data_IF_051517463585
#
_entry.id   IF_051517463585
#
_cell.length_a   1.000
_cell.length_b   1.000
_cell.length_c   1.000
_cell.angle_alpha   90.00
_cell.angle_beta   90.00
_cell.angle_gamma   90.00
#
_symmetry.space_group_name_H-M   'P 1'
#
loop_
_entity.id
_entity.type
_entity.pdbx_description
1 polymer ?
#
# COMPACT_ATOMS: atom_id res chain seq x y z
N UNK A 1 7.94 -7.47 0.07
CA UNK A 1 7.74 -9.09 -0.17
C UNK A 1 9.63 -8.73 -0.91
N UNK A 2 9.48 -9.96 -1.60
CA UNK A 2 11.36 -10.14 -1.97
C UNK A 2 11.44 -9.62 -3.35
N UNK A 3 12.08 -8.96 -3.80
CA UNK A 3 12.91 -8.23 -5.11
C UNK A 3 13.03 -9.04 -6.15
N UNK A 4 13.75 -10.40 -5.41
CA UNK A 4 14.61 -11.04 -6.54
C UNK A 4 15.69 -10.55 -7.32
N UNK A 5 16.45 -9.65 -6.63
CA UNK A 5 17.37 -8.51 -7.51
C UNK A 5 18.53 -9.24 -8.07
N UNK A 6 18.77 -9.32 -9.14
CA UNK A 6 19.78 -9.39 -10.26
C UNK A 6 21.32 -9.29 -9.23
N UNK A 7 21.79 -7.67 -8.73
CA UNK A 7 22.81 -7.39 -8.04
C UNK A 7 22.55 -7.24 -6.60
N UNK A 8 21.79 -8.48 -5.76
CA UNK A 8 21.20 -8.92 -4.32
C UNK A 8 22.11 -8.81 -3.10
N UNK A 9 22.44 -7.95 -2.17
CA UNK A 9 23.26 -8.18 -0.97
C UNK A 9 23.55 -9.22 -0.55
N UNK A 10 22.10 -9.67 -0.35
CA UNK A 10 21.72 -11.21 0.57
C UNK A 10 22.48 -11.98 0.34
N UNK A 11 22.64 -12.18 -1.52
CA UNK A 11 23.20 -13.18 -2.17
C UNK A 11 24.68 -13.43 -1.58
N UNK A 12 25.26 -11.90 -1.75
CA UNK A 12 26.36 -11.80 -1.99
C UNK A 12 27.26 -11.98 -0.21
N UNK A 13 25.76 -11.53 1.10
CA UNK A 13 26.11 -11.94 2.38
C UNK A 13 26.07 -13.29 2.45
N UNK A 14 25.30 -14.03 1.87
CA UNK A 14 24.95 -15.63 1.95
C UNK A 14 25.71 -16.48 1.78
N UNK A 15 26.98 -16.07 1.09
CA UNK A 15 27.66 -17.26 1.01
C UNK A 15 27.84 -18.70 0.40
N UNK A 16 26.66 -18.75 -0.15
CA UNK A 16 25.93 -19.87 -0.77
C UNK A 16 24.51 -20.47 0.43
N UNK A 17 24.48 -19.82 1.23
CA UNK A 17 23.06 -19.94 1.90
C UNK A 17 21.93 -19.07 1.24
N UNK A 18 22.32 -18.25 0.48
CA UNK A 18 21.35 -17.29 -0.56
C UNK A 18 21.85 -17.96 -2.06
N UNK A 19 20.86 -18.08 -3.03
CA UNK A 19 21.17 -18.28 -3.65
C UNK A 19 20.32 -17.63 -4.92
N UNK A 20 20.80 -17.20 -6.15
CA UNK A 20 19.93 -16.42 -7.36
C UNK A 20 20.48 -17.68 -8.27
N UNK A 21 18.87 -18.08 -8.38
CA UNK A 21 18.63 -19.44 -9.36
C UNK A 21 18.48 -18.67 -11.04
N UNK A 22 18.70 -19.46 -12.26
CA UNK A 22 19.23 -19.30 -13.29
C UNK A 22 17.26 -18.54 -13.92
N UNK A 23 16.24 -18.96 -13.18
CA UNK A 23 15.70 -18.27 -13.65
C UNK A 23 14.84 -16.98 -12.64
N UNK A 24 16.08 -16.57 -12.10
CA UNK A 24 16.34 -14.70 -11.67
C UNK A 24 15.30 -15.39 -10.16
N UNK A 25 14.97 -16.01 -9.90
CA UNK A 25 14.60 -16.66 -8.42
C UNK A 25 15.35 -16.49 -7.24
N UNK A 26 15.42 -15.64 -6.23
CA UNK A 26 16.26 -15.44 -4.99
C UNK A 26 15.88 -17.00 -3.97
N UNK A 27 16.43 -17.87 -3.44
CA UNK A 27 16.01 -18.83 -2.23
C UNK A 27 17.13 -18.21 -1.48
N UNK A 28 16.31 -18.65 -0.04
CA UNK A 28 17.50 -18.60 0.99
C UNK A 28 17.39 -20.43 1.23
N UNK A 29 18.39 -21.08 1.51
CA UNK A 29 18.54 -22.72 1.94
C UNK A 29 18.17 -22.83 3.28
N UNK A 30 17.43 -23.63 3.91
CA UNK A 30 17.35 -23.53 5.05
C UNK A 30 18.17 -24.08 5.98
N UNK A 31 18.87 -25.05 5.90
CA UNK A 31 19.84 -26.06 5.74
C UNK A 31 21.25 -25.56 6.38
N UNK A 32 21.33 -24.49 5.06
CA UNK A 32 22.70 -23.78 4.97
C UNK A 32 22.84 -22.36 6.21
N UNK A 33 21.39 -21.66 6.19
CA UNK A 33 21.37 -20.50 6.76
C UNK A 33 20.52 -20.69 8.38
N UNK A 34 20.97 -21.86 8.58
CA UNK A 34 19.77 -22.02 10.27
C UNK A 34 21.43 -21.46 11.24
N UNK A 35 20.63 -20.31 11.99
CA UNK A 35 21.38 -19.20 13.25
C UNK A 35 22.09 -17.99 12.45
N UNK A 36 21.74 -18.35 10.86
CA UNK A 36 22.49 -17.19 10.24
C UNK A 36 21.52 -15.56 10.07
N UNK A 37 21.01 -15.25 11.69
CA UNK A 37 20.29 -14.24 12.05
C UNK A 37 20.51 -12.81 11.29
N UNK A 38 21.90 -12.69 10.67
CA UNK A 38 22.92 -11.53 10.23
C UNK A 38 22.43 -11.76 9.03
N UNK A 39 21.56 -12.54 7.86
CA UNK A 39 20.86 -12.22 6.58
C UNK A 39 19.63 -11.75 6.83
N UNK A 40 19.00 -11.09 7.98
CA UNK A 40 17.90 -10.22 7.63
C UNK A 40 18.28 -8.99 7.57
N UNK A 41 19.43 -8.74 7.84
CA UNK A 41 19.61 -6.94 7.84
C UNK A 41 20.49 -7.22 6.46
N UNK A 42 20.62 -8.17 6.13
CA UNK A 42 21.14 -8.44 4.42
C UNK A 42 20.26 -7.99 3.48
N UNK A 43 19.09 -7.90 3.34
CA UNK A 43 18.07 -7.19 2.54
C UNK A 43 17.89 -6.03 2.63
N UNK A 44 18.19 -4.98 2.10
CA UNK A 44 18.02 -3.38 1.76
C UNK A 44 16.70 -2.98 1.90
N UNK A 45 15.48 -3.97 1.55
CA UNK A 45 14.19 -4.24 1.14
C UNK A 45 13.51 -4.63 2.48
N UNK A 46 13.97 -5.05 3.43
CA UNK A 46 13.21 -5.41 4.65
C UNK A 46 12.68 -6.76 4.30
N UNK A 47 12.78 -7.43 3.27
CA UNK A 47 11.98 -9.20 2.76
C UNK A 47 12.42 -9.96 3.66
N UNK A 48 13.29 -10.19 4.24
CA UNK A 48 14.22 -11.21 4.94
C UNK A 48 13.88 -11.30 6.55
N UNK A 49 12.27 -12.04 6.87
CA UNK A 49 12.18 -12.05 8.27
C UNK A 49 13.05 -13.25 9.26
N UNK A 50 13.36 -13.50 10.33
CA UNK A 50 13.76 -14.17 11.11
C UNK A 50 12.14 -15.13 11.78
N UNK A 51 12.71 -16.88 11.42
CA UNK A 51 11.66 -17.60 11.85
C UNK A 51 12.46 -18.23 12.82
N UNK A 52 11.70 -17.45 14.58
CA UNK A 52 12.53 -17.59 15.91
C UNK A 52 12.32 -19.50 16.12
N UNK A 53 11.39 -20.13 16.00
CA UNK A 53 10.62 -21.66 16.04
C UNK A 53 11.94 -22.53 15.65
N UNK A 54 11.79 -22.15 13.65
CA UNK A 54 13.13 -23.16 13.15
C UNK A 54 14.53 -22.48 13.35
N UNK A 55 14.94 -21.52 13.86
CA UNK A 55 15.67 -20.67 13.73
C UNK A 55 17.06 -20.24 12.24
N UNK A 56 15.66 -20.49 11.44
CA UNK A 56 16.35 -19.54 10.01
C UNK A 56 15.68 -18.45 9.62
N UNK A 57 16.44 -17.45 8.85
CA UNK A 57 15.82 -16.88 7.77
C UNK A 57 14.94 -17.17 6.97
N UNK A 58 13.72 -16.16 6.46
CA UNK A 58 12.49 -16.91 5.74
C UNK A 58 12.59 -15.74 4.57
N UNK A 59 12.08 -15.56 3.57
CA UNK A 59 11.61 -14.61 2.60
C UNK A 59 10.44 -15.53 1.10
N UNK A 60 9.91 -14.53 0.88
CA UNK A 60 9.17 -15.02 -0.34
C UNK A 60 9.80 -15.59 -1.62
N UNK A 61 10.03 -16.91 -1.78
CA UNK A 61 10.56 -17.69 -2.59
C UNK A 61 9.84 -17.99 -4.33
N UNK A 62 8.88 -17.24 -4.32
CA UNK A 62 8.38 -16.86 -5.16
C UNK A 62 7.65 -18.36 -5.86
N UNK A 63 7.06 -19.26 -4.38
CA UNK A 63 6.83 -20.42 -4.80
C UNK A 63 7.47 -21.24 -6.05
N UNK A 64 9.23 -21.44 -5.18
CA UNK A 64 9.81 -21.54 -7.45
C UNK A 64 9.48 -23.42 -6.81
N UNK A 65 8.98 -24.05 -5.61
CA UNK A 65 9.06 -24.93 -5.39
C UNK A 65 7.83 -25.72 -6.77
N UNK A 66 7.01 -25.02 -6.63
CA UNK A 66 5.49 -25.62 -7.47
C UNK A 66 5.84 -24.99 -8.96
N UNK A 67 6.26 -24.54 -9.15
CA UNK A 67 7.10 -23.99 -10.45
C UNK A 67 7.72 -25.11 -10.80
N UNK A 68 8.66 -25.33 -10.34
CA UNK A 68 9.63 -26.53 -10.66
C UNK A 68 8.80 -27.78 -10.86
N UNK A 69 7.35 -28.05 -10.16
CA UNK A 69 6.28 -28.94 -10.60
C UNK A 69 5.52 -28.73 -11.71
N UNK A 70 5.47 -27.51 -12.61
CA UNK A 70 4.79 -27.14 -13.82
C UNK A 70 3.75 -26.06 -13.46
N UNK A 71 3.25 -25.81 -12.31
CA UNK A 71 2.58 -24.75 -11.97
C UNK A 71 2.92 -23.27 -12.80
N UNK A 72 1.96 -22.79 -13.52
CA UNK A 72 2.02 -21.80 -14.38
C UNK A 72 2.48 -20.48 -13.96
N UNK A 73 2.24 -20.32 -12.42
CA UNK A 73 2.15 -19.38 -11.39
C UNK A 73 2.30 -19.53 -10.07
N UNK A 74 2.57 -18.31 -9.59
CA UNK A 74 2.41 -18.67 -7.99
C UNK A 74 1.57 -18.51 -7.43
N UNK A 75 1.14 -18.91 -6.26
CA UNK A 75 -0.12 -19.01 -5.24
C UNK A 75 -0.34 -17.80 -5.11
N UNK A 76 0.46 -16.46 -5.02
CA UNK A 76 -0.06 -15.18 -4.79
C UNK A 76 -0.76 -14.58 -6.03
N UNK A 77 -0.57 -14.53 -6.75
CA UNK A 77 -1.13 -14.22 -8.26
C UNK A 77 -2.03 -15.16 -8.19
N UNK A 78 -2.35 -16.40 -8.60
CA UNK A 78 -3.53 -17.06 -8.84
C UNK A 78 -4.84 -16.61 -7.90
N UNK A 79 -4.20 -16.78 -6.52
CA UNK A 79 -5.26 -16.41 -5.37
C UNK A 79 -5.51 -14.38 -5.25
N UNK A 80 -5.06 -13.71 -6.09
CA UNK A 80 -5.38 -12.27 -5.95
C UNK A 80 -6.62 -11.96 -6.51
N UNK A 81 -7.61 -11.21 -5.80
CA UNK A 81 -8.85 -11.15 -6.34
C UNK A 81 -8.73 -9.89 -6.97
N UNK A 82 -7.97 -9.11 -7.13
CA UNK A 82 -8.21 -8.00 -7.53
C UNK A 82 -6.97 -7.45 -8.99
N UNK A 83 -6.24 -9.24 -9.33
CA UNK A 83 -5.07 -9.17 -10.32
C UNK A 83 -4.11 -8.44 -9.75
N UNK A 84 -4.22 -7.46 -8.96
CA UNK A 84 -2.62 -6.80 -8.47
C UNK A 84 -1.59 -7.61 -8.74
N UNK A 85 -1.57 -8.56 -8.77
CA UNK A 85 -0.21 -9.59 -9.19
C UNK A 85 -0.26 -10.04 -10.39
N UNK A 86 1.04 -9.76 -10.70
CA UNK A 86 1.22 -10.79 -12.25
C UNK A 86 2.98 -10.94 -12.26
N UNK A 87 2.85 -12.61 -12.64
CA UNK A 87 4.13 -13.23 -12.81
C UNK A 87 3.87 -13.48 -14.42
N UNK A 88 5.63 -13.10 -14.88
CA UNK A 88 5.83 -13.36 -16.10
C UNK A 88 7.03 -13.86 -16.70
N UNK A 89 7.29 -14.75 -17.27
CA UNK A 89 8.61 -15.49 -17.59
C UNK A 89 8.78 -15.28 -19.31
N UNK A 90 9.91 -14.09 -19.36
CA UNK A 90 9.84 -13.42 -20.26
C UNK A 90 11.52 -13.16 -20.58
N UNK A 91 11.91 -12.66 -21.64
CA UNK A 91 13.63 -12.40 -21.55
C UNK A 91 13.74 -10.73 -20.96
N UNK A 92 14.75 -10.81 -20.63
CA UNK A 92 15.07 -9.20 -20.09
C UNK A 92 14.67 -7.91 -20.77
N UNK A 93 14.62 -8.39 -22.21
CA UNK A 93 14.60 -7.47 -23.51
C UNK A 93 12.99 -7.25 -23.21
N UNK A 94 12.32 -8.39 -23.54
CA UNK A 94 10.64 -8.23 -23.70
C UNK A 94 10.19 -7.63 -22.40
N UNK A 95 10.84 -7.61 -21.22
CA UNK A 95 10.64 -6.90 -19.75
C UNK A 95 10.49 -6.14 -19.79
N UNK A 96 11.75 -5.29 -20.29
CA UNK A 96 12.47 -3.87 -20.73
C UNK A 96 11.42 -3.17 -21.89
N UNK A 97 10.43 -4.12 -22.73
CA UNK A 97 9.31 -3.43 -23.34
C UNK A 97 8.34 -3.13 -22.82
N UNK A 98 8.02 -4.55 -22.22
CA UNK A 98 6.62 -4.05 -21.17
C UNK A 98 6.84 -3.19 -20.14
N UNK A 99 7.64 -2.77 -19.52
CA UNK A 99 8.18 -1.68 -18.15
C UNK A 99 7.87 -0.28 -19.22
N UNK A 100 8.45 -0.59 -20.27
CA UNK A 100 7.99 1.23 -20.62
C UNK A 100 6.95 0.97 -21.71
N UNK A 101 6.12 0.05 -21.90
CA UNK A 101 4.33 0.51 -22.27
C UNK A 101 3.91 0.51 -20.92
N UNK A 102 4.21 -0.08 -19.91
CA UNK A 102 3.07 0.50 -19.03
C UNK A 102 3.46 1.21 -18.01
N UNK A 103 4.84 1.69 -18.20
CA UNK A 103 5.49 2.84 -17.02
C UNK A 103 5.82 2.24 -15.76
N UNK A 104 6.37 0.70 -16.05
CA UNK A 104 6.32 0.54 -14.84
C UNK A 104 7.83 0.88 -13.82
N UNK A 105 8.11 1.19 -12.38
CA UNK A 105 8.54 1.58 -12.14
C UNK A 105 9.69 0.52 -10.99
N UNK A 106 10.78 0.69 -10.28
CA UNK A 106 11.48 -0.17 -9.37
C UNK A 106 11.20 0.52 -8.02
N UNK A 107 11.35 -0.22 -7.52
CA UNK A 107 11.60 0.14 -5.68
C UNK A 107 13.03 0.54 -5.13
N UNK A 108 13.23 1.85 -4.69
CA UNK A 108 14.24 2.48 -4.34
C UNK A 108 15.48 1.95 -5.25
N UNK A 109 15.30 2.84 -6.48
CA UNK A 109 16.53 2.69 -7.38
C UNK A 109 17.48 2.95 -7.45
N UNK A 110 17.73 3.76 -6.47
CA UNK A 110 19.05 4.09 -5.81
C UNK A 110 20.19 2.78 -5.26
N UNK A 111 19.44 2.26 -4.74
CA UNK A 111 19.76 1.16 -4.21
C UNK A 111 21.17 0.03 -4.92
N UNK A 112 20.56 0.25 -6.62
CA UNK A 112 21.46 -0.46 -7.42
C UNK A 112 21.31 -2.03 -6.99
N UNK A 113 20.35 -2.17 -6.89
CA UNK A 113 20.23 -3.90 -6.46
C UNK A 113 19.56 -4.57 -7.86
N UNK A 114 19.60 -3.90 -8.63
CA UNK A 114 18.19 -4.15 -10.14
C UNK A 114 17.35 -5.10 -9.54
N UNK A 115 16.89 -4.79 -9.11
CA UNK A 115 15.44 -5.88 -8.92
C UNK A 115 14.58 -6.48 -10.06
N UNK A 116 13.84 -7.72 -10.16
CA UNK A 116 12.87 -7.99 -10.83
C UNK A 116 11.58 -7.98 -10.10
N UNK A 117 11.35 -7.27 -9.64
CA UNK A 117 9.66 -6.72 -9.18
C UNK A 117 9.48 -5.42 -9.74
N UNK A 118 8.56 -5.29 -10.49
CA UNK A 118 8.15 -4.40 -11.26
C UNK A 118 6.44 -3.78 -10.13
N UNK A 119 6.72 -2.29 -10.19
CA UNK A 119 5.47 -1.44 -9.77
C UNK A 119 4.39 -0.63 -10.54
N UNK A 120 3.33 -0.64 -10.37
CA UNK A 120 2.82 0.20 -11.00
C UNK A 120 2.14 1.30 -10.53
N UNK A 121 1.83 2.50 -10.78
CA UNK A 121 1.67 3.09 -10.13
C UNK A 121 2.27 3.63 -8.51
N UNK A 122 3.68 3.68 -8.41
CA UNK A 122 4.87 3.09 -7.10
C UNK A 122 4.60 4.43 -6.66
N UNK A 123 4.16 5.51 -7.01
CA UNK A 123 3.57 6.85 -6.42
C UNK A 123 2.70 6.77 -5.45
N UNK A 124 1.96 5.79 -4.87
CA UNK A 124 0.65 5.28 -4.26
C UNK A 124 1.56 4.87 -3.25
N UNK A 125 2.60 4.63 -3.16
CA UNK A 125 3.12 3.81 -1.91
C UNK A 125 4.00 4.61 -1.05
N UNK A 126 4.27 5.94 -1.99
CA UNK A 126 5.12 6.85 -1.24
C UNK A 126 4.29 8.37 -1.02
N UNK A 127 3.24 8.12 -1.06
CA UNK A 127 1.66 8.97 -0.40
C UNK A 127 1.18 8.32 0.48
N UNK A 128 0.73 9.07 1.38
CA UNK A 128 -0.54 9.00 2.56
C UNK A 128 -1.98 9.25 1.66
N UNK A 129 -2.66 9.22 2.37
CA UNK A 129 -4.13 9.53 2.39
C UNK A 129 -4.88 10.00 3.86
N UNK A 130 -5.94 10.67 3.80
CA UNK A 130 -6.94 10.82 4.49
C UNK A 130 -8.45 10.72 3.87
N UNK A 131 -8.65 9.29 4.78
CA UNK A 131 -10.59 8.98 4.53
C UNK A 131 -10.89 9.21 5.75
N UNK A 132 -12.47 8.61 5.52
CA UNK A 132 -13.52 8.77 7.07
C UNK A 132 -14.77 8.37 6.20
N UNK A 133 -15.80 7.99 7.47
CA UNK A 133 -16.83 8.16 6.87
C UNK A 133 -17.89 9.29 7.66
N UNK A 134 -19.33 9.27 6.52
CA UNK A 134 -19.75 10.74 7.21
C UNK A 134 -20.71 9.96 7.38
N UNK A 135 -22.03 9.86 8.56
CA UNK A 135 -23.33 9.77 8.62
C UNK A 135 -24.01 10.99 8.81
N UNK A 136 -25.52 10.56 8.71
CA UNK A 136 -26.38 11.56 9.00
C UNK A 136 -27.24 11.15 9.87
N UNK A 137 -27.59 12.06 11.10
CA UNK A 137 -28.70 11.55 11.72
C UNK A 137 -30.05 12.80 11.41
N UNK A 138 -31.19 12.22 11.42
CA UNK A 138 -32.79 12.48 10.97
C UNK A 138 -33.26 11.46 12.27
N UNK A 139 -34.14 12.58 12.84
CA UNK A 139 -35.32 12.16 13.18
C UNK A 139 -34.60 11.00 14.65
N UNK A 140 -33.55 10.63 15.05
CA UNK A 140 -33.29 9.80 15.57
C UNK A 140 -32.05 8.81 15.24
N UNK A 141 -32.33 8.77 13.92
CA UNK A 141 -31.87 7.55 12.42
C UNK A 141 -30.82 7.76 12.15
N UNK A 142 -29.92 7.04 12.58
CA UNK A 142 -28.33 7.53 11.46
C UNK A 142 -28.14 6.54 10.54
N UNK A 143 -28.07 7.39 9.35
CA UNK A 143 -27.96 6.37 7.83
C UNK A 143 -26.65 6.97 7.37
N UNK A 144 -25.74 6.46 5.97
CA UNK A 144 -24.74 6.95 5.30
C UNK A 144 -25.05 8.12 5.31
N UNK A 145 -24.28 9.25 4.79
CA UNK A 145 -24.19 10.47 4.58
C UNK A 145 -23.92 10.37 2.98
N UNK A 146 -24.49 9.94 1.75
CA UNK A 146 -24.33 9.63 0.46
C UNK A 146 -24.20 11.19 -0.15
N UNK A 147 -23.19 11.12 -0.77
CA UNK A 147 -23.00 12.47 -1.74
C UNK A 147 -22.76 13.97 -0.53
N UNK A 148 -22.44 13.59 0.69
CA UNK A 148 -21.54 14.78 1.08
C UNK A 148 -20.86 15.20 0.86
N UNK A 149 -20.56 16.37 1.10
CA UNK A 149 -19.34 16.94 0.31
C UNK A 149 -18.23 16.84 1.74
N UNK A 150 -17.27 16.65 0.97
CA UNK A 150 -15.66 16.33 1.65
C UNK A 150 -14.51 16.79 1.43
N UNK A 151 -13.82 18.34 1.84
CA UNK A 151 -13.18 19.34 1.37
C UNK A 151 -11.81 19.16 2.16
N UNK A 152 -10.50 19.54 1.06
CA UNK A 152 -9.19 19.10 2.09
C UNK A 152 -8.64 20.72 1.96
N UNK A 153 -8.56 20.94 2.78
CA UNK A 153 -7.54 22.80 2.89
C UNK A 153 -6.39 22.73 3.41
N UNK A 154 -5.33 23.46 2.91
CA UNK A 154 -4.43 23.69 3.90
C UNK A 154 -3.66 25.04 3.38
N UNK A 155 -3.39 25.90 4.61
CA UNK A 155 -2.56 27.23 4.61
C UNK A 155 -4.30 27.88 3.81
N UNK A 156 -5.18 27.62 3.89
CA UNK A 156 -6.60 28.32 3.68
C UNK A 156 -6.34 28.21 1.67
N UNK A 157 -5.90 27.39 1.26
CA UNK A 157 -6.27 26.51 -0.15
C UNK A 157 -6.63 25.17 -0.24
N UNK A 158 -8.02 25.38 -1.03
CA UNK A 158 -8.66 24.16 -1.34
C UNK A 158 -7.73 23.53 -2.53
N UNK A 159 -6.92 22.37 -1.74
CA UNK A 159 -6.48 20.97 -2.25
C UNK A 159 -7.28 20.17 -3.04
N UNK A 160 -8.34 19.43 -2.32
CA UNK A 160 -9.33 18.09 -2.62
C UNK A 160 -10.71 18.84 -2.34
N UNK A 161 -11.66 18.18 -3.48
CA UNK A 161 -13.07 18.40 -3.16
C UNK A 161 -13.37 16.82 -3.95
N UNK A 162 -14.13 16.23 -2.93
CA UNK A 162 -14.75 15.06 -3.00
C UNK A 162 -16.08 14.93 -3.04
N UNK A 163 -17.19 14.15 -3.31
CA UNK A 163 -18.34 13.58 -2.76
C UNK A 163 -17.98 12.13 -1.96
N UNK A 164 -18.89 11.93 -0.81
CA UNK A 164 -18.94 10.91 -0.33
C UNK A 164 -19.63 9.54 -0.96
N UNK A 165 -19.40 8.71 -0.94
CA UNK A 165 -20.27 7.29 -1.48
C UNK A 165 -20.88 7.45 -1.33
N UNK A 166 -21.61 6.11 -1.16
CA UNK A 166 -23.52 5.58 -1.19
C UNK A 166 -23.27 5.03 0.54
N UNK A 167 -21.94 4.90 0.80
CA UNK A 167 -21.80 4.02 2.08
C UNK A 167 -21.26 5.39 3.55
N UNK A 168 -21.22 6.48 2.65
CA UNK A 168 -20.87 7.86 3.45
C UNK A 168 -18.86 7.71 3.48
N UNK A 169 -18.49 7.23 2.91
CA UNK A 169 -16.83 7.29 2.96
C UNK A 169 -16.37 7.95 1.50
N UNK A 170 -15.51 9.16 2.45
CA UNK A 170 -14.40 9.46 1.62
C UNK A 170 -13.00 9.36 1.80
N UNK A 171 -12.59 9.48 0.61
CA UNK A 171 -11.13 9.55 0.64
C UNK A 171 -10.39 11.14 -0.28
N UNK A 172 -9.08 11.71 0.50
CA UNK A 172 -8.30 12.34 -0.16
C UNK A 172 -6.88 11.65 -0.09
N UNK A 173 -6.30 11.22 -1.61
CA UNK A 173 -5.36 10.23 -1.80
C UNK A 173 -3.96 11.33 -2.43
N UNK A 174 -2.89 10.53 -2.26
CA UNK A 174 -1.84 11.63 -2.74
C UNK A 174 -0.97 12.66 -1.74
N UNK A 175 -1.33 12.33 -0.28
CA UNK A 175 -0.61 13.13 0.23
C UNK A 175 0.80 13.14 0.73
N UNK A 176 1.85 13.99 0.41
CA UNK A 176 3.34 13.55 1.11
C UNK A 176 2.99 13.11 2.25
N UNK A 177 4.05 12.32 2.53
CA UNK A 177 4.22 12.16 3.95
C UNK A 177 4.94 13.39 4.41
N UNK A 178 4.92 13.15 6.19
CA UNK A 178 5.29 14.42 6.55
C UNK A 178 4.79 16.08 6.30
N UNK A 179 3.66 15.98 5.71
CA UNK A 179 3.08 17.51 4.76
C UNK A 179 2.89 18.17 5.84
N UNK A 180 2.39 18.33 7.27
CA UNK A 180 2.07 18.95 8.05
C UNK A 180 0.58 19.19 8.53
N UNK A 181 -0.41 20.38 8.57
CA UNK A 181 -1.34 20.20 9.20
C UNK A 181 -2.68 20.58 7.98
N UNK A 182 -3.48 19.43 7.73
CA UNK A 182 -4.66 19.75 7.00
C UNK A 182 -5.85 20.20 7.64
N UNK A 183 -6.78 20.67 6.86
CA UNK A 183 -8.58 21.48 7.02
C UNK A 183 -9.13 20.47 6.36
N UNK A 184 -9.78 19.38 7.32
CA UNK A 184 -10.87 18.59 6.43
C UNK A 184 -12.35 19.18 6.97
N UNK A 185 -12.79 19.42 6.26
CA UNK A 185 -14.60 20.47 6.07
C UNK A 185 -15.40 19.29 5.50
N UNK A 186 -16.55 18.71 6.31
CA UNK A 186 -17.45 18.06 5.92
C UNK A 186 -19.07 18.38 5.90
N UNK A 187 -19.51 18.73 5.33
CA UNK A 187 -20.60 18.97 4.90
C UNK A 187 -21.76 18.18 3.99
N UNK A 188 -23.27 18.07 4.65
CA UNK A 188 -24.20 17.60 4.17
C UNK A 188 -25.41 18.67 3.70
N UNK A 189 -26.03 18.78 2.78
CA UNK A 189 -26.78 20.07 2.34
C UNK A 189 -28.12 19.96 3.18
N UNK A 190 -28.84 18.71 4.12
CA UNK A 190 -29.68 18.73 5.00
C UNK A 190 -29.35 19.05 6.36
N UNK A 191 -28.01 18.71 6.72
CA UNK A 191 -27.20 18.78 8.12
C UNK A 191 -26.01 19.45 8.44
N UNK A 192 -25.67 20.04 9.64
CA UNK A 192 -24.73 20.70 9.54
C UNK A 192 -23.38 20.66 8.87
N UNK A 193 -22.53 21.21 9.25
CA UNK A 193 -20.87 20.99 8.67
C UNK A 193 -20.02 20.77 10.10
N UNK A 194 -18.65 19.60 10.03
CA UNK A 194 -17.75 19.86 10.42
C UNK A 194 -16.65 19.78 9.84
N UNK A 195 -15.28 20.56 11.39
CA UNK A 195 -14.46 20.74 10.59
C UNK A 195 -13.17 20.48 11.39
N UNK A 196 -11.96 19.78 11.13
CA UNK A 196 -11.04 18.96 11.24
C UNK A 196 -10.15 19.54 11.34
N UNK A 197 -8.72 19.72 12.28
CA UNK A 197 -7.35 20.07 11.91
C UNK A 197 -6.63 18.48 12.01
N UNK A 198 -5.92 17.63 11.21
CA UNK A 198 -5.22 16.97 10.64
C UNK A 198 -3.88 17.03 10.75
N UNK A 199 -2.78 16.20 11.37
CA UNK A 199 -1.37 16.08 11.22
C UNK A 199 -1.17 15.22 10.48
N UNK A 200 -0.70 15.36 9.55
CA UNK A 200 -0.11 14.22 8.41
C UNK A 200 1.53 14.26 9.29
N UNK A 201 1.86 12.87 10.12
CA UNK A 201 2.95 12.68 10.63
C UNK A 201 3.74 11.79 10.40
N UNK A 202 2.86 11.57 8.73
CA UNK A 202 4.12 10.24 8.10
C UNK A 202 3.18 9.13 7.24
N UNK A 203 1.87 8.56 8.30
CA UNK A 203 1.08 7.49 7.97
C UNK A 203 0.03 8.20 7.54
N UNK A 204 -1.13 7.31 6.56
CA UNK A 204 -2.37 7.36 6.13
C UNK A 204 -3.32 7.43 7.55
N UNK A 205 -4.11 8.36 7.48
CA UNK A 205 -4.96 8.55 8.33
C UNK A 205 -6.41 8.15 7.88
N UNK A 206 -7.02 7.31 9.10
CA UNK A 206 -8.80 7.41 9.05
C UNK A 206 -9.35 7.78 10.07
N UNK A 207 -10.24 8.87 9.62
CA UNK A 207 -11.16 9.78 10.70
C UNK A 207 -12.02 8.60 10.98
N UNK A 208 -12.26 8.47 12.71
CA UNK A 208 -13.82 8.43 12.94
C UNK A 208 -14.69 8.85 12.93
N UNK A 209 -15.81 7.68 12.47
CA UNK A 209 -17.14 7.86 11.82
C UNK A 209 -17.93 9.76 12.36
N UNK A 210 -18.08 10.26 11.54
CA UNK A 210 -18.32 11.53 11.78
C UNK A 210 -19.84 11.84 11.54
N UNK A 211 -20.63 11.84 12.43
CA UNK A 211 -22.02 12.13 12.46
C UNK A 211 -22.44 13.43 12.26
N UNK A 212 -23.05 14.13 11.00
CA UNK A 212 -23.25 15.27 10.83
C UNK A 212 -25.38 15.11 11.34
N UNK A 213 -25.56 16.66 12.05
CA UNK A 213 -26.69 16.48 12.53
C UNK A 213 -27.72 17.54 12.07
N UNK A 214 -28.90 17.22 11.68
CA UNK A 214 -29.69 18.02 11.18
C UNK A 214 -29.85 19.21 11.99
N UNK A 215 -29.95 20.44 11.48
CA UNK A 215 -30.31 21.73 12.25
C UNK A 215 -31.54 21.63 12.00
N UNK A 216 -32.37 21.35 13.46
CA UNK A 216 -33.51 21.71 13.94
C UNK A 216 -33.46 23.32 14.00
N UNK A 217 -34.23 23.89 13.09
CA UNK A 217 -34.52 25.18 13.17
C UNK A 217 -35.41 25.37 14.78
N UNK A 218 -34.79 25.56 15.55
CA UNK A 218 -35.52 26.10 16.88
C UNK A 218 -36.73 27.21 16.92
N UNK A 219 -37.41 27.55 15.41
CA UNK A 219 -38.38 28.74 15.23
C UNK A 219 -40.03 28.08 14.98
N UNK A 220 -40.12 26.94 15.78
CA UNK A 220 -41.86 26.62 16.13
C UNK A 220 -42.09 26.15 17.19
N UNK A 221 -41.65 27.20 18.31
CA UNK A 221 -43.00 27.18 19.64
C UNK A 221 -43.72 27.82 19.40
N UNK A 222 -44.61 27.42 19.58
CA UNK A 222 -46.39 28.34 19.55
C UNK A 222 -46.57 29.09 20.92
#
# INVERSE_FOLDING_TARGET
MCNHCDNAPCVAQGRGAVIKRPDGIVIIDPELSKGRRDLVDSCPYGAIWWNAELEVPQTWIFDAHLLDQGWAAPRAVQSCPTSALRALKVSDEEMAGIRREERLEVLAPERNTQPRVYYKNLHRYHSNFIGGVVLLEKQGTIDCAANAAAELWQHQVLLQSVATDAFGEFKFDGLPPHSGTYEVRLQADEAGSRTFQIEMAGESLVLQDTILRHRVDVTELP
#
